data_IF_613482367866
#
_entry.id   IF_613482367866
#
_cell.length_a   1.000
_cell.length_b   1.000
_cell.length_c   1.000
_cell.angle_alpha   90.00
_cell.angle_beta   90.00
_cell.angle_gamma   90.00
#
_symmetry.space_group_name_H-M   'P 1'
#
loop_
_entity.id
_entity.type
_entity.pdbx_description
1 polymer ?
#
# COMPACT_ATOMS: atom_id res chain seq x y z
N UNK A 1 20.47 -21.98 6.85
CA UNK A 1 19.80 -22.43 5.21
C UNK A 1 18.56 -21.27 5.37
N UNK A 2 18.80 -20.34 4.34
CA UNK A 2 17.27 -19.43 4.03
C UNK A 2 16.53 -20.14 2.80
N UNK A 3 15.46 -20.83 3.66
CA UNK A 3 14.59 -21.52 2.43
C UNK A 3 14.42 -20.99 1.33
N UNK A 4 14.21 -21.19 0.56
CA UNK A 4 14.24 -20.76 -0.63
C UNK A 4 12.48 -20.39 -1.13
N UNK A 5 12.23 -19.02 -1.02
CA UNK A 5 10.50 -19.06 -0.57
C UNK A 5 10.45 -18.19 -1.90
N UNK A 6 9.24 -19.60 -2.97
CA UNK A 6 8.68 -18.68 -4.37
C UNK A 6 8.39 -17.15 -4.34
N UNK A 7 7.58 -17.08 -3.18
CA UNK A 7 6.97 -15.28 -3.31
C UNK A 7 8.56 -14.30 -3.00
N UNK A 8 9.29 -14.71 -2.51
CA UNK A 8 10.46 -14.00 -2.07
C UNK A 8 10.50 -12.52 -3.18
N UNK A 9 10.83 -12.61 -4.51
CA UNK A 9 10.42 -11.42 -5.58
C UNK A 9 9.48 -10.27 -4.96
N UNK A 10 8.44 -10.76 -4.58
CA UNK A 10 7.09 -9.78 -3.90
C UNK A 10 7.60 -9.31 -2.87
N UNK A 11 8.33 -10.18 -1.69
CA UNK A 11 8.83 -10.05 -0.81
C UNK A 11 9.29 -8.39 -0.60
N UNK A 12 10.43 -8.82 -1.67
CA UNK A 12 11.38 -7.82 -2.23
C UNK A 12 10.90 -6.83 -2.35
N UNK A 13 9.87 -6.53 -3.39
CA UNK A 13 8.86 -5.19 -3.68
C UNK A 13 7.80 -4.44 -2.48
N UNK A 14 7.69 -5.57 -1.63
CA UNK A 14 7.13 -4.85 -0.29
C UNK A 14 8.10 -4.13 0.51
N UNK A 15 9.49 -4.96 0.18
CA UNK A 15 10.47 -4.04 1.19
C UNK A 15 10.99 -2.80 0.46
N UNK A 16 10.74 -2.63 -0.72
CA UNK A 16 11.12 -1.00 -1.15
C UNK A 16 9.88 -0.52 -1.06
N UNK A 17 8.65 -0.63 -0.86
CA UNK A 17 7.49 0.22 -0.28
C UNK A 17 7.76 0.32 0.60
N UNK A 18 8.22 -0.39 1.68
CA UNK A 18 7.89 0.09 3.44
C UNK A 18 8.56 1.23 3.84
N UNK A 19 9.78 1.92 3.32
CA UNK A 19 10.33 3.09 3.81
C UNK A 19 8.88 4.56 3.21
N UNK A 20 8.38 4.43 2.13
CA UNK A 20 7.36 4.99 2.20
C UNK A 20 6.10 5.25 2.99
N UNK A 21 5.65 3.91 3.60
CA UNK A 21 4.58 3.85 4.52
C UNK A 21 5.85 4.57 5.98
N UNK A 22 6.48 4.16 6.27
CA UNK A 22 6.94 4.92 7.80
C UNK A 22 7.21 6.21 7.22
N UNK A 23 7.87 6.88 6.24
CA UNK A 23 7.25 8.44 5.93
C UNK A 23 5.73 8.91 5.96
N UNK A 24 4.84 8.05 6.32
CA UNK A 24 3.63 8.50 6.19
C UNK A 24 3.63 9.22 7.81
N UNK A 25 4.29 7.82 8.64
CA UNK A 25 4.40 8.53 10.17
C UNK A 25 5.02 9.47 10.96
N UNK A 26 6.54 9.28 9.92
CA UNK A 26 7.15 11.01 9.87
C UNK A 26 6.43 11.82 9.89
N UNK A 27 5.74 12.31 8.49
CA UNK A 27 5.14 13.39 8.35
C UNK A 27 3.75 13.64 9.09
N UNK A 28 3.12 12.87 9.77
CA UNK A 28 2.23 13.28 10.51
C UNK A 28 3.18 13.44 11.82
N UNK A 29 4.11 13.13 12.48
CA UNK A 29 4.40 13.47 13.37
C UNK A 29 5.08 15.36 13.36
N UNK A 30 5.50 15.64 12.23
CA UNK A 30 6.56 16.86 11.80
C UNK A 30 5.21 17.66 11.21
N UNK A 31 3.91 17.24 10.98
CA UNK A 31 2.75 17.80 10.04
C UNK A 31 2.69 19.58 10.73
N UNK A 32 2.69 19.66 12.36
CA UNK A 32 2.43 20.76 12.88
C UNK A 32 3.62 21.74 13.04
N UNK A 33 4.89 21.69 12.46
CA UNK A 33 5.77 22.29 12.28
C UNK A 33 6.63 22.89 11.05
N UNK A 34 5.46 22.24 10.37
CA UNK A 34 5.70 22.69 8.54
C UNK A 34 5.56 23.76 8.02
N UNK A 35 5.96 24.99 7.24
CA UNK A 35 5.83 25.72 6.80
C UNK A 35 4.79 24.95 5.62
N UNK A 36 4.30 26.00 4.68
CA UNK A 36 3.47 25.80 3.69
C UNK A 36 4.24 25.20 2.67
N UNK A 37 5.43 25.38 1.93
CA UNK A 37 5.98 25.04 1.12
C UNK A 37 6.69 23.57 1.43
N UNK A 38 6.83 23.24 2.37
CA UNK A 38 7.38 21.93 2.92
C UNK A 38 5.89 21.16 2.92
N UNK A 39 4.84 21.86 3.74
CA UNK A 39 3.54 20.92 3.46
C UNK A 39 3.00 20.56 2.04
N UNK A 40 3.13 21.18 0.37
CA UNK A 40 2.65 21.03 -0.02
C UNK A 40 3.06 20.19 -0.94
N UNK A 41 4.69 20.31 -0.93
CA UNK A 41 5.70 19.33 -1.41
C UNK A 41 5.49 17.82 -0.81
N UNK A 42 5.63 18.00 0.52
CA UNK A 42 5.64 16.36 1.14
C UNK A 42 4.39 15.92 0.74
N UNK A 43 3.27 16.26 1.10
CA UNK A 43 1.65 15.60 0.82
C UNK A 43 1.35 15.71 -0.52
N UNK A 44 2.19 15.97 -1.95
CA UNK A 44 2.10 16.14 -2.89
C UNK A 44 3.10 14.85 -3.50
N UNK A 45 4.29 14.88 -2.80
CA UNK A 45 5.34 13.65 -2.99
C UNK A 45 4.59 11.90 -2.35
N UNK A 46 3.96 12.23 -1.02
CA UNK A 46 3.08 11.09 -0.82
C UNK A 46 1.61 10.87 -1.54
N UNK A 47 1.31 11.80 -1.94
CA UNK A 47 0.03 11.28 -3.10
C UNK A 47 0.36 10.88 -4.30
N UNK A 48 1.28 11.03 -4.69
CA UNK A 48 2.24 10.93 -6.01
C UNK A 48 2.45 9.77 -5.67
N UNK A 49 3.07 9.05 -4.97
CA UNK A 49 3.84 7.47 -4.79
C UNK A 49 2.28 6.81 -4.21
N UNK A 50 1.50 7.14 -3.54
CA UNK A 50 0.12 6.80 -3.13
C UNK A 50 -0.83 5.95 -4.21
N UNK A 51 -0.78 7.00 -5.52
CA UNK A 51 -1.53 6.92 -6.52
C UNK A 51 -0.95 6.18 -7.44
N UNK A 52 0.69 6.71 -7.82
CA UNK A 52 1.24 6.91 -9.15
C UNK A 52 2.00 4.91 -8.85
N UNK A 53 2.29 4.38 -7.93
CA UNK A 53 2.68 3.02 -7.47
C UNK A 53 1.79 2.45 -6.39
N UNK A 54 1.54 2.42 -5.37
CA UNK A 54 0.67 1.85 -4.65
C UNK A 54 -0.89 1.52 -4.71
N UNK A 55 -1.55 2.07 -5.84
CA UNK A 55 -2.65 1.42 -6.04
C UNK A 55 -2.64 0.91 -7.63
N UNK A 56 -1.99 0.87 -7.95
CA UNK A 56 -1.86 -0.01 -9.24
C UNK A 56 -0.53 -1.29 -8.92
N UNK A 57 0.12 -1.06 -7.80
CA UNK A 57 0.27 -2.27 -7.20
C UNK A 57 -1.05 -3.10 -6.65
N UNK A 58 -1.66 -2.57 -5.77
CA UNK A 58 -3.02 -3.23 -4.96
C UNK A 58 -3.89 -3.42 -5.98
N UNK A 59 -4.12 -3.12 -7.01
CA UNK A 59 -4.74 -3.70 -8.17
C UNK A 59 -4.31 -4.66 -9.02
N UNK A 60 -3.19 -4.79 -9.58
CA UNK A 60 -2.16 -5.87 -9.61
C UNK A 60 -2.66 -7.41 -8.71
N UNK A 61 -2.43 -6.72 -7.28
CA UNK A 61 -2.72 -7.95 -6.44
C UNK A 61 -4.19 -8.95 -6.69
N UNK A 62 -5.32 -7.60 -6.64
CA UNK A 62 -6.55 -8.17 -6.62
C UNK A 62 -6.89 -9.05 -8.12
N UNK A 63 -6.00 -8.24 -9.09
CA UNK A 63 -6.40 -9.04 -10.16
C UNK A 63 -5.83 -10.71 -10.66
N UNK A 64 -4.76 -10.62 -10.32
CA UNK A 64 -3.23 -11.71 -9.96
C UNK A 64 -3.41 -12.57 -8.82
N UNK A 65 -2.97 -11.94 -7.98
CA UNK A 65 -2.17 -12.12 -6.82
C UNK A 65 -3.41 -13.29 -5.93
N UNK A 66 -4.49 -12.44 -5.97
CA UNK A 66 -5.61 -13.05 -5.06
C UNK A 66 -6.53 -14.33 -5.32
N UNK A 67 -6.47 -14.21 -7.06
CA UNK A 67 -7.58 -15.25 -7.60
C UNK A 67 -6.16 -16.71 -7.21
N UNK A 68 -5.09 -16.53 -7.48
CA UNK A 68 -3.69 -17.77 -7.09
C UNK A 68 -4.36 -18.04 -6.35
N UNK A 69 -4.02 -17.07 -4.57
CA UNK A 69 -4.38 -17.52 -3.48
C UNK A 69 -5.57 -18.62 -3.09
N UNK A 70 -6.49 -17.94 -3.53
CA UNK A 70 -7.47 -18.49 -3.57
C UNK A 70 -7.99 -20.06 -4.14
N UNK A 71 -7.02 -20.31 -5.24
CA UNK A 71 -7.19 -21.51 -5.88
C UNK A 71 -6.54 -22.29 -5.63
N UNK A 72 -5.30 -21.77 -4.60
CA UNK A 72 -4.09 -22.69 -3.76
C UNK A 72 -4.88 -22.92 -2.49
N UNK A 73 -5.76 -22.78 -2.05
CA UNK A 73 -6.96 -22.59 -0.83
C UNK A 73 -8.13 -23.73 -0.93
N UNK A 74 -8.59 -24.11 -2.61
CA UNK A 74 -9.60 -23.95 -2.68
C UNK A 74 -10.70 -23.55 -2.37
N UNK A 75 -10.78 -22.10 -1.89
CA UNK A 75 -11.31 -21.44 -1.49
C UNK A 75 -11.78 -20.11 -2.07
N UNK A 76 -12.30 -20.36 -3.01
CA UNK A 76 -13.27 -18.87 -3.53
C UNK A 76 -13.99 -17.86 -2.44
N UNK A 77 -13.78 -16.48 -2.68
CA UNK A 77 -13.31 -15.38 -2.10
C UNK A 77 -12.62 -15.17 -0.88
N UNK A 78 -12.00 -16.32 -0.19
CA UNK A 78 -11.26 -16.56 0.91
C UNK A 78 -10.18 -14.86 0.94
N UNK A 79 -10.30 -14.01 0.34
CA UNK A 79 -9.16 -12.96 -0.03
C UNK A 79 -10.43 -11.47 0.15
N UNK A 80 -11.51 -11.94 0.00
CA UNK A 80 -12.41 -10.55 -0.20
C UNK A 80 -12.34 -9.66 1.15
N UNK A 81 -11.94 -10.04 2.21
CA UNK A 81 -11.46 -9.32 3.29
C UNK A 81 -10.38 -8.27 2.95
N UNK A 82 -9.25 -8.66 2.02
CA UNK A 82 -8.21 -7.64 1.57
C UNK A 82 -8.65 -6.87 0.38
N UNK A 83 -9.62 -7.07 -0.22
CA UNK A 83 -10.41 -6.57 -1.50
C UNK A 83 -10.97 -5.22 -0.30
N UNK A 84 -12.13 -5.49 0.63
CA UNK A 84 -12.35 -4.89 1.52
C UNK A 84 -11.34 -3.59 1.81
N UNK A 85 -9.98 -4.39 2.39
CA UNK A 85 -9.07 -3.20 2.85
C UNK A 85 -8.69 -2.16 2.01
N UNK A 86 -8.69 -2.42 0.63
CA UNK A 86 -8.22 -2.25 -0.93
C UNK A 86 -9.02 -1.03 -0.64
N UNK A 87 -10.55 -1.03 -0.81
CA UNK A 87 -11.44 -0.07 -0.75
C UNK A 87 -11.64 1.13 0.48
N UNK A 88 -11.11 0.55 1.36
CA UNK A 88 -11.18 1.89 2.16
C UNK A 88 -9.32 2.25 2.63
N UNK A 89 -8.66 1.81 1.94
CA UNK A 89 -7.06 2.43 1.29
C UNK A 89 -7.05 3.59 0.87
N UNK A 90 -7.89 2.91 -0.55
CA UNK A 90 -8.40 4.17 -2.05
C UNK A 90 -9.15 5.25 -1.09
N UNK A 91 -10.46 4.92 -0.89
CA UNK A 91 -11.22 5.98 0.09
C UNK A 91 -10.12 7.31 0.90
N UNK A 92 -9.19 6.40 1.80
CA UNK A 92 -8.32 7.34 2.74
C UNK A 92 -7.24 8.01 2.08
N UNK A 93 -6.76 7.60 0.82
CA UNK A 93 -6.10 8.17 0.30
C UNK A 93 -6.81 9.17 -0.97
N UNK A 94 -7.96 8.92 -0.91
CA UNK A 94 -8.52 10.21 -1.94
C UNK A 94 -8.98 11.50 -0.73
N UNK A 95 -8.84 11.12 -0.04
CA UNK A 95 -9.31 12.46 1.64
C UNK A 95 -7.89 12.62 1.84
N UNK A 96 -6.86 12.11 1.65
CA UNK A 96 -5.50 12.93 2.27
C UNK A 96 -5.33 13.72 0.65
N UNK A 97 -5.44 13.27 -0.98
CA UNK A 97 -5.14 13.86 -1.68
C UNK A 97 -6.48 15.47 -1.82
N UNK A 98 -7.34 15.47 -1.10
CA UNK A 98 -8.40 16.56 -0.93
C UNK A 98 -7.71 17.48 0.46
N UNK A 99 -7.67 16.70 1.37
CA UNK A 99 -6.48 18.07 2.57
C UNK A 99 -5.82 18.30 2.23
N UNK A 100 -4.80 17.87 0.81
CA UNK A 100 -3.47 18.02 0.60
C UNK A 100 -3.56 19.05 -0.65
N UNK A 101 -4.48 19.27 -0.89
CA UNK A 101 -5.05 20.24 -2.15
C UNK A 101 -5.48 21.86 -1.20
N UNK A 102 -6.05 21.29 -0.35
CA UNK A 102 -6.52 22.79 0.32
C UNK A 102 -5.22 23.60 1.55
N UNK A 103 -3.99 22.87 1.60
CA UNK A 103 -2.92 23.07 2.15
C UNK A 103 -2.29 24.55 1.14
N UNK A 104 -2.37 24.14 0.31
CA UNK A 104 -1.67 25.37 -0.81
C UNK A 104 -2.41 26.59 -0.37
N UNK A 105 -3.81 26.93 -0.15
CA UNK A 105 -4.06 27.86 0.30
C UNK A 105 -5.00 27.97 1.93
N UNK A 106 -4.97 27.13 2.74
CA UNK A 106 -5.18 27.16 3.74
C UNK A 106 -4.16 27.26 4.87
N UNK A 107 -2.73 26.88 4.40
CA UNK A 107 -1.79 26.83 5.43
C UNK A 107 -1.24 28.18 5.59
N UNK A 108 -0.91 28.22 7.04
CA UNK A 108 -1.08 27.23 8.19
C UNK A 108 -2.57 27.72 8.91
N UNK A 109 -3.25 26.26 8.85
CA UNK A 109 -4.23 26.22 9.74
C UNK A 109 -4.36 25.32 10.69
N UNK A 110 -4.52 25.34 11.74
CA UNK A 110 -3.98 24.54 13.20
C UNK A 110 -5.22 23.35 12.84
N UNK A 111 -6.37 23.31 12.14
CA UNK A 111 -7.73 22.46 12.17
C UNK A 111 -7.30 21.34 11.22
N UNK A 112 -6.62 21.93 9.98
CA UNK A 112 -6.37 21.35 8.63
C UNK A 112 -4.87 20.74 9.21
N UNK A 113 -3.99 21.12 10.06
CA UNK A 113 -2.91 20.37 10.14
C UNK A 113 -3.27 19.40 11.12
N UNK A 114 -3.76 19.59 11.80
CA UNK A 114 -5.06 18.22 13.03
C UNK A 114 -4.86 16.95 12.25
N UNK A 115 -5.83 17.43 10.86
CA UNK A 115 -6.61 16.71 10.34
C UNK A 115 -5.66 15.55 9.35
N UNK A 116 -4.50 16.68 8.75
CA UNK A 116 -3.70 15.69 8.44
C UNK A 116 -2.70 14.60 9.17
N UNK A 117 -2.67 14.96 10.13
CA UNK A 117 -1.65 14.14 11.06
C UNK A 117 -2.68 13.06 11.05
N UNK A 118 -3.91 13.52 11.33
CA UNK A 118 -4.41 11.93 11.78
C UNK A 118 -4.54 11.01 10.27
N UNK A 119 -5.53 11.98 9.66
CA UNK A 119 -5.21 11.00 8.04
C UNK A 119 -3.94 10.30 7.93
N UNK A 120 -2.96 11.06 7.70
CA UNK A 120 -1.47 10.11 7.67
C UNK A 120 -1.30 8.76 9.23
N UNK A 121 -1.35 9.11 9.91
CA UNK A 121 -1.33 8.30 10.91
C UNK A 121 -2.22 6.65 10.86
N UNK A 122 -3.11 7.48 10.53
CA UNK A 122 -4.97 6.50 10.05
C UNK A 122 -4.71 5.63 8.65
N UNK A 123 -3.98 6.25 7.74
CA UNK A 123 -3.53 5.33 6.43
C UNK A 123 -2.24 4.20 7.10
N UNK A 124 -1.37 5.18 7.39
CA UNK A 124 0.34 4.36 7.81
C UNK A 124 -0.23 3.30 8.31
N UNK A 125 -1.17 3.06 9.82
CA UNK A 125 -1.52 1.86 10.90
C UNK A 125 -2.14 0.99 9.38
N UNK A 126 -3.05 1.34 8.63
CA UNK A 126 -3.95 0.26 8.14
C UNK A 126 -2.96 -0.27 6.67
N UNK A 127 -1.98 0.58 6.52
CA UNK A 127 -1.32 -0.38 5.41
C UNK A 127 -0.13 -1.19 5.72
N UNK A 128 0.21 -0.55 7.01
CA UNK A 128 1.66 -1.69 7.50
C UNK A 128 0.71 -3.05 8.10
N UNK A 129 -0.42 -3.05 8.70
CA UNK A 129 -1.61 -4.48 8.96
C UNK A 129 -2.09 -4.85 7.55
N UNK A 130 -1.94 -4.27 6.38
CA UNK A 130 -2.12 -5.16 4.75
C UNK A 130 -1.11 -5.74 5.06
N UNK A 131 0.07 -4.97 4.38
CA UNK A 131 0.97 -5.52 4.04
C UNK A 131 1.96 -6.93 5.30
N UNK A 132 1.44 -6.92 6.45
CA UNK A 132 1.53 -7.99 7.20
C UNK A 132 0.84 -8.99 6.78
N UNK A 133 -0.49 -9.18 6.61
CA UNK A 133 -1.67 -9.41 6.26
C UNK A 133 -1.04 -10.38 4.56
N UNK A 134 -0.84 -9.77 3.97
CA UNK A 134 -0.40 -10.38 2.81
C UNK A 134 1.34 -11.05 2.57
N UNK A 135 2.17 -10.54 3.84
CA UNK A 135 3.13 -11.29 3.98
C UNK A 135 3.65 -12.60 4.76
N UNK A 136 2.45 -12.74 5.88
CA UNK A 136 2.27 -13.80 7.25
C UNK A 136 1.10 -14.95 6.91
N UNK A 137 -0.33 -14.58 5.73
CA UNK A 137 -0.79 -15.05 5.76
C UNK A 137 -1.07 -15.62 4.24
N UNK A 138 -1.15 -14.71 3.22
CA UNK A 138 -0.93 -14.95 2.13
C UNK A 138 -0.27 -16.06 1.21
N UNK A 139 0.93 -15.11 1.49
CA UNK A 139 2.44 -15.15 0.75
C UNK A 139 2.64 -16.63 0.88
N UNK A 140 2.56 -17.03 2.61
CA UNK A 140 2.99 -18.75 2.51
C UNK A 140 2.26 -19.67 1.85
N UNK A 141 0.69 -19.19 1.77
CA UNK A 141 -0.31 -20.17 0.82
C UNK A 141 0.76 -20.33 -0.65
N UNK A 142 0.91 -19.36 -1.26
CA UNK A 142 1.28 -19.42 -2.36
C UNK A 142 3.04 -20.16 -2.44
N UNK A 143 3.92 -20.16 -1.33
CA UNK A 143 5.27 -20.65 -1.01
C UNK A 143 5.05 -22.10 -0.95
N UNK A 144 3.69 -22.68 -0.10
CA UNK A 144 3.61 -23.98 0.18
C UNK A 144 2.84 -24.61 -1.11
N UNK A 145 1.95 -24.43 -2.26
CA UNK A 145 1.80 -24.42 -3.52
C UNK A 145 2.39 -24.11 -4.66
N UNK A 146 2.71 -23.26 -4.76
CA UNK A 146 3.69 -23.09 -6.34
C UNK A 146 4.70 -23.38 -6.29
N UNK A 147 5.78 -23.80 -7.65
CA UNK A 147 6.89 -23.85 -7.65
C UNK A 147 7.75 -22.37 -8.16
N UNK A 148 8.94 -22.30 -8.27
CA UNK A 148 9.86 -21.19 -8.38
C UNK A 148 9.17 -20.35 -9.66
N UNK A 149 8.76 -21.12 -11.00
CA UNK A 149 8.47 -20.87 -12.29
C UNK A 149 7.09 -20.57 -12.74
N UNK A 150 6.08 -20.98 -11.57
CA UNK A 150 5.04 -20.53 -11.66
C UNK A 150 4.88 -19.21 -10.83
N UNK A 151 5.33 -19.17 -9.78
CA UNK A 151 5.28 -17.80 -8.81
C UNK A 151 6.01 -16.66 -9.85
N UNK A 152 7.06 -17.27 -10.37
CA UNK A 152 7.53 -15.40 -11.59
C UNK A 152 6.71 -15.28 -12.66
N UNK A 153 5.75 -16.47 -13.33
CA UNK A 153 4.69 -16.01 -14.12
C UNK A 153 3.75 -15.33 -13.21
N UNK A 154 3.46 -15.61 -12.16
CA UNK A 154 2.46 -14.34 -11.59
C UNK A 154 2.95 -13.42 -11.20
N UNK A 155 4.43 -13.32 -10.65
CA UNK A 155 4.84 -11.84 -10.31
C UNK A 155 5.27 -11.46 -12.09
N UNK A 156 5.68 -11.96 -12.61
CA UNK A 156 5.46 -10.78 -14.14
C UNK A 156 3.75 -10.51 -14.48
N UNK A 157 2.75 -11.49 -14.29
CA UNK A 157 1.67 -10.84 -14.51
C UNK A 157 1.12 -10.00 -13.85
N UNK A 158 1.39 -9.48 -12.99
CA UNK A 158 1.62 -8.68 -11.53
C UNK A 158 2.25 -7.15 -12.41
N UNK A 159 3.58 -7.43 -12.50
CA UNK A 159 3.87 -6.78 -13.04
C UNK A 159 3.23 -5.83 -14.62
N UNK A 160 2.75 -6.48 -15.59
CA UNK A 160 1.86 -6.69 -16.40
C UNK A 160 0.68 -5.38 -15.86
N UNK A 161 -0.10 -5.71 -15.21
CA UNK A 161 -0.92 -5.35 -14.70
C UNK A 161 -1.09 -3.82 -14.07
N UNK A 162 -0.21 -4.03 -13.32
CA UNK A 162 0.55 -2.44 -12.49
C UNK A 162 0.88 -1.51 -13.82
N UNK A 163 1.18 -1.73 -14.65
CA UNK A 163 1.80 -0.55 -15.59
C UNK A 163 0.64 -0.50 -16.95
N UNK A 164 -0.32 -0.85 -16.56
CA UNK A 164 -1.54 -0.33 -17.50
C UNK A 164 -2.13 0.51 -17.27
#
# INVERSE_FOLDING_TARGET
MTEHRPTEPLRSEHRDLLPHLLALDTAANDAATWDRETAVATLGDLVGFLRGHLVPHATAEEAVLYPAVEEAMAAPGATATMRADHVEIVARIDRLAEAAAAVEHRWPDAELARDVAHQLVGLSAILQLHFRKEEEVLLPVLDDNLDTAAAAALFARMGEVAHQ
#
